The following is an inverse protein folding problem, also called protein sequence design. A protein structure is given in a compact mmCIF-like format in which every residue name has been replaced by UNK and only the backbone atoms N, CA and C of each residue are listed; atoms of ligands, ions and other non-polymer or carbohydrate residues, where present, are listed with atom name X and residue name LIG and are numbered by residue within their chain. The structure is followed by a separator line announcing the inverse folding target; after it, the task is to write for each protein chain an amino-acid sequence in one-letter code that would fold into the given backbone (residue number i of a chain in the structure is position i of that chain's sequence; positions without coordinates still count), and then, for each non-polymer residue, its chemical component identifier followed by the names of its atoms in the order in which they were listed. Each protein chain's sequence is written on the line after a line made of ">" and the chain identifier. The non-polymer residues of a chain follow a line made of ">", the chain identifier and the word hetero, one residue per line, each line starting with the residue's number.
data_IF_129656615243
#
_entry.id   IF_129656615243
#
_cell.length_a   1.000
_cell.length_b   1.000
_cell.length_c   1.000
_cell.angle_alpha   90.00
_cell.angle_beta   90.00
_cell.angle_gamma   90.00
#
_symmetry.space_group_name_H-M   'P 1'
#
loop_
_entity.id
_entity.type
_entity.pdbx_description
1 polymer ?
#
# COMPACT_ATOMS: atom_id res chain seq x y z
N UNK A 1 -22.57 -9.83 3.99
CA UNK A 1 -21.58 -8.92 3.13
C UNK A 1 -21.07 -10.45 1.85
N UNK A 2 -20.85 -9.69 0.72
CA UNK A 2 -20.68 -10.33 -0.90
C UNK A 2 -19.44 -11.33 -0.38
N UNK A 3 -19.25 -12.39 -0.78
CA UNK A 3 -17.59 -13.47 -0.72
C UNK A 3 -17.25 -13.54 -2.49
N UNK A 4 -16.36 -13.51 -2.04
CA UNK A 4 -15.03 -13.80 -3.31
C UNK A 4 -15.48 -15.46 -3.84
N UNK A 5 -15.92 -15.77 -4.79
CA UNK A 5 -16.27 -16.79 -5.04
C UNK A 5 -15.54 -17.48 -6.56
N UNK A 6 -15.64 -18.91 -6.25
CA UNK A 6 -14.42 -19.12 -7.53
C UNK A 6 -13.29 -18.42 -8.04
N UNK A 7 -12.01 -18.59 -7.19
CA UNK A 7 -10.84 -17.85 -7.82
C UNK A 7 -10.10 -18.14 -8.95
N UNK A 8 -10.44 -19.60 -9.76
CA UNK A 8 -9.33 -20.15 -10.55
C UNK A 8 -10.08 -19.87 -12.02
N UNK A 9 -9.06 -18.85 -12.29
CA UNK A 9 -9.10 -17.75 -13.68
C UNK A 9 -9.27 -16.95 -13.51
N UNK A 10 -9.55 -16.57 -12.03
CA UNK A 10 -9.77 -14.62 -11.63
C UNK A 10 -8.98 -14.32 -11.75
N UNK A 11 -8.79 -12.85 -11.21
CA UNK A 11 -7.47 -11.99 -10.84
C UNK A 11 -7.80 -11.27 -10.30
N UNK A 12 -6.90 -10.42 -9.11
CA UNK A 12 -6.95 -9.75 -7.81
C UNK A 12 -5.67 -8.89 -8.01
N UNK A 13 -5.89 -7.68 -7.83
CA UNK A 13 -5.06 -6.83 -7.59
C UNK A 13 -4.79 -5.68 -6.18
N UNK A 14 -3.94 -5.58 -5.98
CA UNK A 14 -3.32 -5.01 -4.51
C UNK A 14 -3.51 -3.94 -4.75
N UNK A 15 -4.50 -2.71 -4.37
CA UNK A 15 -3.88 -1.46 -4.23
C UNK A 15 -3.72 -0.78 -2.59
N UNK A 16 -2.52 -0.19 -2.49
CA UNK A 16 -2.37 0.14 -1.47
C UNK A 16 -1.18 0.87 -1.30
N UNK A 17 -0.77 1.37 0.15
CA UNK A 17 0.58 1.87 0.37
C UNK A 17 1.93 1.38 0.19
N UNK A 18 2.69 1.63 0.94
CA UNK A 18 4.24 1.23 0.86
C UNK A 18 4.07 -0.31 1.79
N UNK A 19 3.09 -0.66 1.93
CA UNK A 19 2.64 -2.20 3.26
C UNK A 19 2.42 -2.79 1.37
N UNK A 20 1.78 -2.81 0.34
CA UNK A 20 0.95 -3.46 -0.58
C UNK A 20 1.84 -3.14 -1.26
N UNK A 21 3.22 -2.04 -1.19
CA UNK A 21 4.22 -1.99 -2.77
C UNK A 21 5.48 -3.38 -2.57
N UNK A 22 5.63 -3.75 -1.31
CA UNK A 22 6.56 -4.41 -0.68
C UNK A 22 6.26 -6.12 -1.15
N UNK A 23 4.76 -6.32 -1.39
CA UNK A 23 4.67 -7.16 -1.76
C UNK A 23 4.90 -8.85 -1.71
N UNK A 24 5.64 -8.86 -0.27
CA UNK A 24 5.77 -10.17 0.84
C UNK A 24 4.52 -11.00 0.14
N UNK A 25 3.76 -10.65 1.14
CA UNK A 25 2.70 -11.37 1.01
C UNK A 25 1.73 -11.92 -0.54
N UNK A 26 2.10 -11.01 -1.28
CA UNK A 26 1.53 -11.65 -2.72
C UNK A 26 2.45 -12.74 -3.28
N UNK A 27 3.65 -12.75 -3.36
CA UNK A 27 4.55 -13.83 -3.55
C UNK A 27 4.19 -14.97 -3.15
N UNK A 28 4.42 -14.79 -1.30
CA UNK A 28 3.52 -15.41 -0.84
C UNK A 28 2.90 -17.00 -1.34
N UNK A 29 1.28 -15.62 -1.67
CA UNK A 29 -0.10 -16.04 -2.29
C UNK A 29 0.21 -16.61 -3.47
N UNK A 30 0.74 -16.08 -4.16
CA UNK A 30 1.34 -16.42 -5.76
C UNK A 30 1.24 -18.02 -5.74
N UNK A 31 3.17 -18.26 -4.68
CA UNK A 31 3.47 -19.89 -4.48
C UNK A 31 2.58 -20.68 -3.87
N UNK A 32 1.86 -19.85 -2.91
CA UNK A 32 0.76 -20.77 -2.55
C UNK A 32 -0.10 -21.76 -3.64
N UNK A 33 -0.79 -20.86 -4.64
CA UNK A 33 -1.63 -21.06 -5.43
C UNK A 33 -1.26 -21.87 -6.13
N UNK A 34 0.27 -21.45 -6.99
CA UNK A 34 0.88 -22.68 -7.53
C UNK A 34 1.02 -24.01 -7.24
N UNK A 35 1.35 -24.07 -5.73
CA UNK A 35 1.52 -25.36 -5.30
C UNK A 35 0.22 -26.13 -5.29
N UNK A 36 -1.19 -25.76 -5.43
CA UNK A 36 -1.97 -25.98 -5.31
C UNK A 36 -3.39 -26.13 -6.47
N UNK A 37 -1.99 -25.66 -8.04
CA UNK A 37 -2.68 -25.95 -9.10
C UNK A 37 -3.61 -24.57 -9.34
N UNK A 38 -4.17 -23.73 -8.11
CA UNK A 38 -5.34 -22.93 -8.82
C UNK A 38 -4.45 -21.52 -9.96
N UNK A 39 -5.44 -21.33 -10.74
CA UNK A 39 -4.74 -20.59 -11.85
C UNK A 39 -5.55 -19.52 -11.13
N UNK A 40 -4.98 -18.13 -10.55
CA UNK A 40 -5.34 -16.71 -10.46
C UNK A 40 -3.88 -15.99 -9.99
N UNK A 41 -4.22 -14.94 -11.41
CA UNK A 41 -3.58 -13.62 -10.99
C UNK A 41 -3.61 -12.69 -10.25
N UNK A 42 -2.36 -12.85 -9.85
CA UNK A 42 -2.29 -11.24 -8.48
C UNK A 42 -1.36 -10.11 -9.18
N UNK A 43 -2.09 -9.52 -9.18
CA UNK A 43 -0.85 -7.92 -9.07
C UNK A 43 -0.75 -7.04 -7.91
N UNK A 44 0.51 -6.49 -7.40
CA UNK A 44 0.77 -5.63 -6.74
C UNK A 44 0.70 -4.26 -7.13
N UNK A 45 -0.06 -3.57 -6.72
CA UNK A 45 -0.33 -2.07 -7.19
C UNK A 45 -0.59 -1.29 -5.95
N UNK A 46 0.32 -1.69 -5.33
CA UNK A 46 0.52 -0.39 -4.18
C UNK A 46 1.57 0.55 -4.66
N UNK A 47 1.38 1.51 -4.16
CA UNK A 47 2.25 2.99 -4.19
C UNK A 47 2.96 3.41 -2.70
N UNK A 48 4.26 3.68 -2.65
CA UNK A 48 4.78 3.94 -0.84
C UNK A 48 4.54 5.30 -1.09
N UNK A 49 3.99 5.88 0.57
CA UNK A 49 3.36 7.07 0.83
C UNK A 49 1.99 7.42 0.25
N UNK A 50 1.02 6.58 -0.42
CA UNK A 50 0.21 6.72 -1.18
C UNK A 50 -1.15 6.82 -0.31
N UNK A 51 -2.57 7.68 -0.26
CA UNK A 51 -3.33 7.39 0.47
C UNK A 51 -4.48 7.10 -0.51
N UNK A 52 -5.87 6.84 -0.23
CA UNK A 52 -6.72 6.53 -1.02
C UNK A 52 -7.63 7.66 -1.43
N UNK A 53 -7.07 8.58 -0.91
CA UNK A 53 -7.81 10.08 -1.90
C UNK A 53 -6.81 10.17 -3.03
N UNK A 54 -5.77 9.71 -3.08
CA UNK A 54 -4.92 9.53 -4.14
C UNK A 54 -4.80 8.79 -5.70
N UNK A 55 -5.49 7.60 -5.06
CA UNK A 55 -5.87 6.43 -6.18
C UNK A 55 -6.60 6.51 -7.39
N UNK A 56 -7.78 7.30 -7.35
CA UNK A 56 -8.58 7.38 -8.34
C UNK A 56 -8.11 7.71 -9.58
N UNK A 57 -6.69 8.92 -9.49
CA UNK A 57 -5.91 8.86 -10.39
C UNK A 57 -5.19 7.92 -11.51
N UNK A 58 -4.81 7.52 -10.81
CA UNK A 58 -4.51 6.31 -10.67
C UNK A 58 -4.95 4.85 -11.46
N UNK A 59 -5.70 4.68 -11.18
CA UNK A 59 -6.64 3.64 -11.62
C UNK A 59 -6.72 3.27 -12.93
N UNK A 60 -6.73 4.32 -13.79
CA UNK A 60 -7.23 4.73 -15.55
C UNK A 60 -5.57 4.12 -15.76
N UNK A 61 -5.00 4.36 -15.23
CA UNK A 61 -3.08 3.89 -15.48
C UNK A 61 -2.38 2.78 -15.17
N UNK A 62 -2.71 2.75 -13.74
CA UNK A 62 -2.66 0.70 -13.12
C UNK A 62 -3.29 -0.01 -14.11
N UNK A 63 -4.61 0.04 -14.59
CA UNK A 63 -5.04 -1.09 -14.99
C UNK A 63 -5.53 -0.76 -16.90
N UNK A 64 -4.39 0.25 -17.72
CA UNK A 64 -4.87 0.19 -18.94
C UNK A 64 -4.06 -1.28 -19.83
N UNK A 65 -3.26 -1.89 -18.96
CA UNK A 65 -2.65 -3.31 -19.72
C UNK A 65 -3.99 -4.46 -19.29
N UNK A 66 -4.29 -4.28 -18.14
CA UNK A 66 -5.37 -5.71 -17.76
C UNK A 66 -6.16 -5.26 -17.02
N UNK A 67 -7.52 -5.70 -17.13
CA UNK A 67 -8.85 -5.12 -16.10
C UNK A 67 -8.90 -6.18 -14.90
N UNK A 68 -8.75 -6.51 -13.93
CA UNK A 68 -8.27 -7.57 -13.03
C UNK A 68 -9.97 -7.36 -12.67
N UNK A 69 -10.69 -8.80 -12.13
CA UNK A 69 -11.82 -9.20 -11.76
C UNK A 69 -11.85 -8.54 -10.32
N UNK A 70 -10.97 -8.03 -9.19
CA UNK A 70 -11.41 -7.68 -8.15
C UNK A 70 -9.72 -7.04 -7.90
N UNK A 71 -10.32 -5.77 -6.71
CA UNK A 71 -9.43 -4.81 -6.66
C UNK A 71 -9.32 -5.14 -5.07
N UNK A 72 -8.45 -5.21 -4.18
CA UNK A 72 -8.48 -5.00 -2.76
C UNK A 72 -7.66 -3.74 -2.28
N UNK A 73 -8.31 -3.04 -1.28
CA UNK A 73 -8.49 -1.49 -1.68
C UNK A 73 -7.46 -1.69 -0.19
N UNK A 74 -6.34 -1.27 0.06
CA UNK A 74 -5.87 -1.62 1.37
C UNK A 74 -5.08 -0.45 1.56
N UNK A 75 -5.42 0.78 2.85
CA UNK A 75 -4.82 1.64 2.79
C UNK A 75 -5.56 2.48 4.54
N UNK A 76 -4.62 3.13 5.17
CA UNK A 76 -4.79 3.45 5.89
C UNK A 76 -3.82 4.49 6.95
N UNK A 77 -2.95 3.31 6.76
CA UNK A 77 -1.30 4.08 7.78
C UNK A 77 -1.05 5.75 7.12
N UNK A 78 -0.85 5.96 5.47
CA UNK A 78 -0.71 7.85 5.69
C UNK A 78 -1.72 8.46 5.46
N UNK A 79 -3.55 7.66 5.36
CA UNK A 79 -4.15 8.73 5.41
C UNK A 79 -4.93 9.11 6.93
N UNK A 80 -4.30 8.20 7.74
CA UNK A 80 -4.80 8.81 9.45
C UNK A 80 -4.09 9.70 9.47
N UNK A 81 -2.84 10.08 8.85
CA UNK A 81 -1.71 10.53 9.26
C UNK A 81 -0.86 10.24 10.75
N UNK A 82 -0.08 9.32 11.00
CA UNK A 82 0.50 8.89 12.20
C UNK A 82 0.71 9.84 13.12
N UNK A 83 1.63 11.02 12.25
CA UNK A 83 2.10 12.33 12.90
C UNK A 83 1.49 12.99 14.19
N UNK A 84 -0.01 12.98 13.45
CA UNK A 84 -1.25 13.54 14.40
C UNK A 84 -1.34 12.98 15.80
N UNK A 85 -1.01 11.38 16.25
CA UNK A 85 -0.75 10.61 17.03
C UNK A 85 0.32 10.91 17.80
N UNK A 86 1.05 11.79 17.73
CA UNK A 86 2.35 12.13 19.06
C UNK A 86 2.26 11.96 20.40
N UNK A 87 2.23 11.03 20.87
CA UNK A 87 1.80 11.26 22.31
C UNK A 87 2.60 12.29 23.31
N UNK A 88 4.01 13.11 22.90
CA UNK A 88 4.80 14.04 23.51
C UNK A 88 3.99 15.09 22.98
N UNK A 89 3.23 15.62 22.03
CA UNK A 89 2.15 16.91 21.57
C UNK A 89 0.90 17.02 22.41
N UNK A 90 0.64 17.83 22.98
CA UNK A 90 -0.95 18.18 23.92
C UNK A 90 -1.93 18.16 22.75
N UNK A 91 -3.10 17.33 23.11
CA UNK A 91 -3.64 17.04 22.61
C UNK A 91 -4.72 18.44 22.03
N UNK A 92 -5.01 19.26 21.38
CA UNK A 92 -5.26 20.66 21.03
C UNK A 92 -6.83 20.19 20.53
N UNK A 93 -7.83 21.23 20.26
CA UNK A 93 -8.84 21.01 19.42
C UNK A 93 -8.17 21.09 17.76
N UNK A 94 -7.51 22.38 17.79
CA UNK A 94 -6.68 22.25 16.43
C UNK A 94 -6.50 20.69 15.60
N UNK A 95 -5.59 19.74 16.80
CA UNK A 95 -5.03 18.68 16.03
C UNK A 95 -6.51 17.64 16.36
N UNK A 96 -7.49 18.18 17.02
CA UNK A 96 -9.01 16.80 16.75
C UNK A 96 -9.59 16.99 15.81
N UNK A 97 -9.48 18.22 15.01
CA UNK A 97 -10.22 18.88 14.07
C UNK A 97 -9.33 18.25 12.84
N UNK A 98 -7.80 18.59 12.46
CA UNK A 98 -7.24 17.58 11.69
C UNK A 98 -7.36 16.18 11.63
N UNK A 99 -7.50 15.71 12.40
CA UNK A 99 -7.17 14.02 12.96
C UNK A 99 -8.77 13.87 12.25
N UNK A 100 -10.50 14.39 12.18
CA UNK A 100 -11.87 14.51 11.65
C UNK A 100 -11.09 14.38 9.95
N UNK A 101 -10.80 15.57 9.84
CA UNK A 101 -10.10 15.99 8.60
C UNK A 101 -9.62 15.00 7.74
N UNK A 102 -8.73 13.98 8.03
CA UNK A 102 -8.16 12.46 7.66
C UNK A 102 -9.12 12.21 7.58
N UNK A 103 -10.24 11.54 8.60
CA UNK A 103 -10.96 10.43 8.13
C UNK A 103 -12.34 10.66 7.04
N UNK A 104 -12.43 11.95 7.17
CA UNK A 104 -13.27 12.59 6.00
C UNK A 104 -12.03 12.51 4.59
N UNK A 105 -11.34 12.72 4.38
CA UNK A 105 -10.93 12.61 3.08
C UNK A 105 -10.37 11.04 2.94
N UNK A 106 -10.30 10.10 3.98
CA UNK A 106 -10.37 8.89 3.68
C UNK A 106 -11.75 8.35 3.10
N UNK A 107 -12.66 8.73 4.06
CA UNK A 107 -14.15 8.60 3.34
C UNK A 107 -14.88 8.65 2.32
N UNK A 108 -14.03 9.88 1.86
CA UNK A 108 -14.17 10.39 0.49
C UNK A 108 -13.29 9.86 -0.22
N UNK A 109 -11.60 9.47 0.22
CA UNK A 109 -11.39 8.85 -1.44
C UNK A 109 -11.57 7.36 -1.91
N UNK A 110 -11.96 6.62 -0.28
CA UNK A 110 -12.44 5.37 -0.66
C UNK A 110 -13.74 5.47 -1.31
N UNK A 111 -14.69 6.20 -1.29
CA UNK A 111 -15.96 6.22 -2.11
C UNK A 111 -15.65 6.54 -3.55
N UNK A 112 -14.92 7.44 -4.12
CA UNK A 112 -14.38 8.06 -5.04
C UNK A 112 -13.58 7.07 -6.02
N UNK A 113 -13.00 5.94 -5.03
CA UNK A 113 -11.96 4.71 -5.68
C UNK A 113 -13.09 3.71 -5.88
N UNK A 114 -14.14 3.64 -4.84
CA UNK A 114 -15.06 2.44 -5.71
C UNK A 114 -16.16 2.75 -6.84
N UNK A 115 -16.38 4.04 -6.84
CA UNK A 115 -17.00 4.54 -7.57
C UNK A 115 -16.32 4.20 -9.27
N UNK A 116 -14.83 4.83 -9.11
CA UNK A 116 -13.98 4.62 -10.36
C UNK A 116 -13.88 3.13 -10.48
N UNK A 117 -13.57 2.13 -9.70
CA UNK A 117 -13.13 0.88 -9.95
C UNK A 117 -14.44 -0.09 -10.09
N UNK A 118 -15.34 0.65 -9.95
CA UNK A 118 -16.92 -0.01 -10.64
C UNK A 118 -17.52 0.32 -12.58
N UNK A 119 -17.21 2.22 -12.30
CA UNK A 119 -17.23 2.22 -13.47
C UNK A 119 -16.28 1.51 -14.94
N UNK A 120 -15.42 0.96 -14.25
CA UNK A 120 -14.51 -0.29 -15.00
C UNK A 120 -14.77 -1.80 -14.94
N UNK A 121 -15.83 -1.74 -14.33
CA UNK A 121 -16.61 -2.90 -14.32
C UNK A 121 -15.81 -3.92 -13.08
N UNK A 122 -15.08 -3.32 -12.57
CA UNK A 122 -14.20 -4.11 -11.13
C UNK A 122 -15.06 -4.02 -10.33
N UNK A 123 -14.92 -5.39 -9.53
CA UNK A 123 -15.29 -5.72 -8.32
C UNK A 123 -14.30 -5.28 -7.13
N UNK A 124 -14.55 -4.10 -6.41
CA UNK A 124 -14.03 -3.89 -5.26
C UNK A 124 -14.33 -4.59 -3.80
N UNK A 125 -12.63 -4.83 -3.41
CA UNK A 125 -12.40 -5.73 -2.25
C UNK A 125 -11.88 -4.17 -0.92
N UNK A 126 -13.06 -3.91 -0.24
CA UNK A 126 -12.68 -3.03 0.30
C UNK A 126 -12.21 -3.66 1.85
N UNK A 127 -10.80 -2.67 2.36
CA UNK A 127 -10.56 -3.06 3.98
C UNK A 127 -10.34 -2.43 4.62
N UNK A 128 -10.32 -2.92 5.63
CA UNK A 128 -10.08 -1.87 6.90
C UNK A 128 -8.42 -1.65 6.72
N UNK A 129 -8.05 -1.25 7.50
CA UNK A 129 -6.43 -0.63 7.74
C UNK A 129 -5.94 -1.94 8.44
N UNK A 130 -4.40 -2.35 8.60
CA UNK A 130 -3.60 -3.37 8.90
C UNK A 130 -3.46 -2.45 10.62
N UNK A 131 -3.28 -3.02 11.39
CA UNK A 131 -2.96 -3.19 12.73
C UNK A 131 -1.42 -2.19 12.97
N UNK A 132 -1.01 -1.03 13.86
CA UNK A 132 0.32 -0.97 14.26
C UNK A 132 0.83 -1.86 15.09
N UNK A 133 2.03 -1.73 15.58
CA UNK A 133 2.30 -2.62 16.63
C UNK A 133 2.28 -1.75 17.68
N UNK A 134 1.00 -2.00 18.77
CA UNK A 134 0.75 -1.21 20.23
C UNK A 134 1.91 -1.71 21.42
N UNK A 135 2.86 -2.51 21.04
CA UNK A 135 4.12 -2.51 22.02
C UNK A 135 4.97 -1.49 22.01
N UNK A 136 5.64 -0.56 20.52
CA UNK A 136 6.10 0.21 20.57
C UNK A 136 5.42 1.71 20.77
N UNK A 137 3.92 2.02 20.79
CA UNK A 137 3.24 2.75 21.46
C UNK A 137 3.98 3.21 23.14
N UNK A 138 4.05 2.43 23.31
CA UNK A 138 4.70 1.76 25.21
C UNK A 138 5.66 2.10 25.30
N UNK A 139 6.75 2.29 24.31
CA UNK A 139 8.04 2.41 24.73
C UNK A 139 8.87 3.65 24.03
N UNK A 140 9.28 4.74 25.37
CA UNK A 140 9.70 5.78 24.98
C UNK A 140 10.76 5.94 24.30
N UNK A 141 11.37 4.82 23.56
CA UNK A 141 12.91 4.98 23.25
C UNK A 141 12.52 4.51 21.44
N UNK A 142 11.52 4.44 20.86
CA UNK A 142 11.48 4.00 19.56
C UNK A 142 10.82 5.14 18.46
N UNK A 143 11.13 5.64 17.92
CA UNK A 143 10.89 6.57 16.26
C UNK A 143 10.20 7.32 17.04
N UNK A 144 10.57 9.03 17.28
CA UNK A 144 10.18 10.15 16.75
C UNK A 144 9.96 11.07 15.59
N UNK A 145 8.92 11.45 15.00
CA UNK A 145 8.67 12.65 13.87
C UNK A 145 9.28 13.58 14.38
N UNK A 146 10.37 14.23 13.58
CA UNK A 146 10.75 15.47 13.36
C UNK A 146 9.73 16.40 13.62
N UNK A 147 10.18 17.26 14.48
CA UNK A 147 8.81 18.71 15.00
C UNK A 147 9.42 19.68 13.74
N UNK A 148 8.81 19.22 12.48
CA UNK A 148 8.83 20.24 11.53
C UNK A 148 7.16 20.82 11.72
N UNK A 149 7.18 21.84 12.66
CA UNK A 149 5.74 22.27 13.19
C UNK A 149 4.94 23.58 12.00
N UNK A 150 5.89 24.02 11.00
CA UNK A 150 5.38 24.14 10.07
C UNK A 150 5.05 23.87 8.43
N UNK A 151 5.42 22.37 8.50
CA UNK A 151 5.25 21.49 7.93
C UNK A 151 4.37 20.25 7.87
N UNK A 152 3.22 20.63 8.50
CA UNK A 152 2.67 19.42 8.27
C UNK A 152 1.86 18.42 7.50
N UNK A 153 1.98 18.14 6.61
CA UNK A 153 1.68 17.59 5.29
C UNK A 153 2.79 16.89 4.35
N UNK A 154 4.14 17.18 5.01
CA UNK A 154 5.68 16.86 4.39
C UNK A 154 6.53 15.87 5.16
N UNK A 155 6.33 14.68 4.44
CA UNK A 155 7.74 13.59 4.61
C UNK A 155 8.45 13.93 4.15
N UNK A 156 9.18 14.69 4.62
CA UNK A 156 10.53 15.05 4.37
C UNK A 156 11.42 14.15 5.23
N UNK A 157 13.04 14.24 4.87
CA UNK A 157 14.26 13.54 5.03
C UNK A 157 14.65 13.23 6.41
N UNK A 158 13.81 13.66 7.45
CA UNK A 158 13.97 13.53 8.74
C UNK A 158 12.79 13.12 9.55
N UNK A 159 12.12 12.16 8.59
CA UNK A 159 11.32 11.57 9.11
C UNK A 159 11.02 10.99 10.87
N UNK A 160 11.96 10.67 10.98
CA UNK A 160 11.95 9.31 12.43
C UNK A 160 13.01 10.07 13.43
N UNK A 161 12.52 11.02 14.44
CA UNK A 161 13.37 11.52 15.65
C UNK A 161 12.36 10.94 16.43
N UNK A 162 13.06 10.50 17.58
CA UNK A 162 12.65 10.14 19.13
C UNK A 162 11.09 10.76 19.31
N UNK A 163 9.79 9.68 18.87
CA UNK A 163 8.45 10.60 19.42
C UNK A 163 7.28 9.22 19.71
N UNK A 164 6.92 9.09 20.54
CA UNK A 164 6.08 8.02 21.38
C UNK A 164 4.48 7.96 20.80
N UNK A 165 4.24 6.92 19.99
CA UNK A 165 3.01 7.17 19.16
C UNK A 165 2.17 6.87 20.22
N UNK A 166 0.89 7.64 20.72
CA UNK A 166 -0.13 6.64 20.93
C UNK A 166 -1.16 7.13 20.22
N UNK A 167 -2.04 5.89 20.58
CA UNK A 167 -3.81 5.31 20.09
C UNK A 167 -3.83 5.23 18.46
N UNK A 168 -2.63 4.93 18.08
CA UNK A 168 -2.66 5.21 16.41
C UNK A 168 -3.93 3.59 16.55
N UNK A 169 -3.36 2.56 16.97
CA UNK A 169 -4.75 1.49 16.81
C UNK A 169 -6.11 1.73 17.22
N UNK A 170 -6.63 3.10 17.96
CA UNK A 170 -7.83 3.47 17.94
C UNK A 170 -8.32 4.18 16.88
N UNK A 171 -6.67 5.25 16.39
CA UNK A 171 -7.59 5.92 15.19
C UNK A 171 -7.81 4.90 14.02
N UNK A 172 -7.44 3.97 13.81
CA UNK A 172 -7.37 2.58 12.72
C UNK A 172 -9.03 2.22 12.82
N UNK A 173 -9.31 1.91 13.87
CA UNK A 173 -10.51 1.84 14.58
C UNK A 173 -11.53 2.82 13.70
N UNK A 174 -11.58 3.86 14.12
CA UNK A 174 -12.04 4.99 13.32
C UNK A 174 -12.38 4.65 11.42
N UNK A 175 -10.79 4.65 11.13
CA UNK A 175 -11.06 4.39 9.79
C UNK A 175 -11.73 2.59 9.59
N UNK A 176 -11.71 1.91 10.01
CA UNK A 176 -12.13 0.65 10.10
C UNK A 176 -13.53 0.55 9.95
N UNK A 177 -14.29 1.07 10.92
CA UNK A 177 -15.88 1.40 11.06
C UNK A 177 -16.24 2.46 9.42
N UNK A 178 -15.76 3.82 9.03
CA UNK A 178 -16.13 4.11 7.78
C UNK A 178 -15.32 3.56 6.69
N UNK A 179 -14.76 2.61 6.50
CA UNK A 179 -14.45 1.63 5.41
C UNK A 179 -15.56 0.93 5.46
N UNK A 180 -16.08 -0.10 6.43
CA UNK A 180 -16.85 -0.97 6.68
C UNK A 180 -18.91 -0.09 6.02
N UNK A 181 -18.50 0.75 6.34
CA UNK A 181 -19.94 2.14 6.42
C UNK A 181 -20.03 1.83 4.90
N UNK A 182 -18.99 2.30 4.51
CA UNK A 182 -18.91 2.83 2.70
C UNK A 182 -18.79 0.87 2.34
N UNK A 183 -18.25 0.21 2.38
CA UNK A 183 -18.48 -1.41 1.94
C UNK A 183 -19.88 -1.50 1.94
N UNK A 184 -20.55 -1.36 2.81
CA UNK A 184 -21.99 -1.90 2.89
C UNK A 184 -22.75 -0.77 1.85
N UNK A 185 -22.72 0.37 2.20
CA UNK A 185 -23.41 1.62 1.05
C UNK A 185 -23.03 1.40 -0.84
N UNK A 186 -22.13 0.61 -0.90
CA UNK A 186 -21.87 0.04 -2.12
C UNK A 186 -22.29 -1.61 -2.03
N UNK A 187 -22.43 -2.50 -1.11
CA UNK A 187 -23.09 -3.69 -1.21
C UNK A 187 -21.82 -4.28 -1.71
N UNK A 188 -20.73 -4.10 -1.42
CA UNK A 188 -19.23 -4.85 -2.14
C UNK A 188 -18.65 -5.99 -0.93
N UNK A 189 -17.86 -6.05 -1.21
CA UNK A 189 -16.88 -7.13 -0.42
C UNK A 189 -16.17 -6.24 0.65
N UNK A 190 -16.27 -6.64 2.30
CA UNK A 190 -15.55 -6.33 3.13
C UNK A 190 -14.49 -6.99 3.73
N UNK A 191 -13.35 -7.31 4.09
CA UNK A 191 -12.22 -7.81 5.13
C UNK A 191 -12.35 -7.16 6.31
N UNK A 192 -12.01 -7.42 7.19
CA UNK A 192 -12.14 -6.62 8.55
C UNK A 192 -10.34 -7.19 9.11
N UNK A 193 -8.99 -6.79 8.26
CA UNK A 193 -7.87 -7.49 8.60
C UNK A 193 -7.40 -6.13 9.60
N UNK A 194 -8.27 -5.28 9.92
CA UNK A 194 -7.32 -4.47 11.31
C UNK A 194 -7.86 -5.51 12.83
N UNK A 195 -8.77 -6.33 12.54
CA UNK A 195 -9.00 -7.33 13.93
C UNK A 195 -8.84 -8.77 13.91
N UNK A 196 -8.21 -9.00 12.64
CA UNK A 196 -7.82 -10.07 12.39
C UNK A 196 -6.04 -9.78 12.83
N UNK A 197 -5.23 -8.81 12.53
CA UNK A 197 -4.00 -8.32 12.32
C UNK A 197 -3.89 -7.75 14.15
N UNK A 198 -4.78 -7.43 14.54
CA UNK A 198 -4.64 -7.31 16.18
C UNK A 198 -4.92 -8.62 17.04
N UNK A 199 -5.37 -9.46 16.27
CA UNK A 199 -5.45 -10.77 17.24
C UNK A 199 -4.41 -11.46 16.95
N UNK A 200 -3.40 -11.63 15.75
CA UNK A 200 -2.77 -12.56 15.28
C UNK A 200 -1.10 -12.31 15.35
N UNK A 201 -1.39 -10.79 15.16
CA UNK A 201 0.24 -10.06 15.10
C UNK A 201 0.70 -10.41 16.82
N UNK A 202 1.91 -10.12 16.52
CA UNK A 202 3.55 -9.88 17.15
C UNK A 202 4.55 -8.74 17.00
N UNK A 203 4.69 -8.60 18.00
CA UNK A 203 5.93 -7.16 17.88
C UNK A 203 7.06 -7.40 16.61
N UNK A 204 7.46 -9.08 16.91
CA UNK A 204 8.66 -9.57 16.39
C UNK A 204 8.29 -9.31 14.24
N UNK A 205 6.81 -9.50 14.47
CA UNK A 205 6.34 -9.17 12.94
C UNK A 205 6.14 -8.29 11.81
N UNK A 206 7.03 -6.73 13.00
CA UNK A 206 7.25 -5.73 12.16
C UNK A 206 8.80 -5.40 12.25
N UNK A 207 9.30 -4.17 11.03
CA UNK A 207 10.57 -3.36 11.65
C UNK A 207 10.20 -2.34 12.64
N UNK A 208 11.60 -2.15 13.04
CA UNK A 208 11.16 -1.24 14.10
C UNK A 208 10.53 0.22 14.27
N UNK A 209 10.05 0.92 12.95
CA UNK A 209 8.75 1.99 12.80
C UNK A 209 7.47 1.19 13.56
N UNK A 210 7.39 0.04 13.70
CA UNK A 210 6.20 -0.96 13.91
C UNK A 210 4.80 -0.56 13.08
N UNK A 211 4.90 0.00 12.19
CA UNK A 211 4.06 0.40 10.83
C UNK A 211 4.33 -0.70 10.00
N UNK A 212 5.58 -0.76 9.33
CA UNK A 212 5.96 -2.17 8.04
C UNK A 212 6.04 -3.30 8.78
N UNK A 213 5.49 -4.16 7.90
CA UNK A 213 5.43 -5.78 8.01
C UNK A 213 7.14 -6.22 7.60
N UNK A 214 7.87 -6.70 7.81
CA UNK A 214 8.37 -7.99 8.25
C UNK A 214 8.43 -9.21 7.04
N UNK A 215 9.22 -9.48 7.14
CA UNK A 215 8.95 -11.14 6.39
C UNK A 215 7.83 -11.79 7.29
N UNK A 216 8.26 -11.92 8.53
CA UNK A 216 7.38 -12.76 8.88
C UNK A 216 5.81 -11.96 9.68
N UNK A 217 5.74 -10.98 9.52
CA UNK A 217 4.67 -9.92 8.97
C UNK A 217 3.72 -10.35 7.59
N UNK A 218 4.61 -9.97 6.40
CA UNK A 218 4.03 -10.69 5.24
C UNK A 218 3.35 -12.40 5.52
N UNK A 219 4.49 -12.96 6.29
CA UNK A 219 3.44 -14.68 5.85
C UNK A 219 2.30 -14.16 7.08
N UNK A 220 1.96 -13.69 8.29
CA UNK A 220 0.79 -13.44 8.59
C UNK A 220 -0.55 -12.70 7.85
N UNK A 221 -0.30 -11.65 7.10
CA UNK A 221 -1.29 -10.92 5.74
C UNK A 221 -1.28 -11.77 4.62
N UNK A 222 -0.51 -13.17 4.58
CA UNK A 222 -0.96 -13.98 3.40
C UNK A 222 -1.51 -14.76 4.04
N UNK A 223 -1.49 -15.10 5.19
CA UNK A 223 -2.78 -16.19 6.44
C UNK A 223 -3.67 -15.61 6.31
N UNK A 224 -3.84 -14.40 6.36
CA UNK A 224 -5.06 -13.59 7.02
C UNK A 224 -5.86 -13.14 5.75
N UNK A 225 -5.33 -12.66 4.12
CA UNK A 225 -5.56 -12.63 3.28
C UNK A 225 -6.08 -14.41 2.44
N UNK A 226 -5.37 -15.10 2.60
CA UNK A 226 -6.06 -16.19 2.21
C UNK A 226 -7.05 -16.66 2.54
N UNK A 227 -7.76 -16.62 4.21
CA UNK A 227 -8.31 -16.55 4.62
C UNK A 227 -9.82 -16.35 4.23
N UNK A 228 -9.57 -14.92 3.73
CA UNK A 228 -10.77 -14.11 3.22
C UNK A 228 -10.96 -14.63 1.58
N UNK A 229 -10.03 -14.94 0.82
CA UNK A 229 -10.15 -15.49 -0.08
C UNK A 229 -10.39 -16.59 -0.26
N UNK A 230 -10.61 -17.65 0.36
CA UNK A 230 -10.55 -19.38 0.05
C UNK A 230 -11.09 -20.34 1.25
N UNK A 231 -10.86 -19.31 2.50
CA UNK A 231 -10.81 -20.32 3.80
C UNK A 231 -10.07 -21.28 3.83
N UNK A 232 -9.38 -21.59 2.90
CA UNK A 232 -8.22 -22.60 3.35
C UNK A 232 -7.00 -22.38 4.29
N UNK A 233 -6.11 -23.27 4.72
CA UNK A 233 -5.19 -22.62 5.61
C UNK A 233 -3.99 -22.61 4.66
N UNK A 234 -3.51 -21.33 4.98
CA UNK A 234 -1.73 -21.27 4.59
C UNK A 234 -1.02 -21.88 5.04
N UNK A 235 0.21 -22.48 3.93
CA UNK A 235 1.77 -23.17 4.32
C UNK A 235 2.09 -22.55 4.36
N UNK A 236 3.06 -21.98 4.43
CA UNK A 236 4.78 -21.11 4.14
C UNK A 236 5.44 -21.94 2.96
N UNK A 237 5.33 -21.62 1.95
CA UNK A 237 6.92 -22.07 0.83
C UNK A 237 7.22 -20.69 0.36
N UNK A 238 8.46 -21.14 0.40
CA UNK A 238 9.57 -19.93 -0.19
C UNK A 238 9.02 -20.06 -1.90
N UNK A 239 9.07 -18.69 -2.24
CA UNK A 239 8.67 -18.24 -3.46
C UNK A 239 9.47 -18.92 -4.36
N UNK A 240 9.45 -19.28 -5.65
CA UNK A 240 10.32 -20.54 -6.70
C UNK A 240 10.75 -19.01 -7.58
N UNK A 241 11.98 -19.00 -8.42
CA UNK A 241 12.66 -18.22 -9.23
C UNK A 241 11.67 -17.62 -9.76
N UNK A 242 10.93 -17.75 -10.48
CA UNK A 242 9.94 -17.39 -11.28
C UNK A 242 9.17 -16.39 -10.87
N UNK A 243 8.42 -16.36 -9.46
CA UNK A 243 7.94 -15.56 -9.28
C UNK A 243 8.72 -14.48 -8.32
N UNK A 244 9.92 -13.90 -7.85
CA UNK A 244 11.40 -13.42 -7.46
C UNK A 244 11.39 -12.69 -8.97
N UNK A 245 11.23 -13.07 -10.11
CA UNK A 245 11.66 -12.40 -11.34
C UNK A 245 10.64 -11.36 -11.34
N UNK A 246 9.12 -12.12 -11.44
CA UNK A 246 8.16 -10.95 -11.34
C UNK A 246 8.25 -10.01 -9.97
N UNK A 247 8.55 -10.63 -9.17
CA UNK A 247 8.80 -9.80 -7.69
C UNK A 247 9.67 -8.29 -7.96
N UNK A 248 11.12 -8.82 -9.06
CA UNK A 248 11.47 -7.38 -9.45
C UNK A 248 10.85 -6.59 -10.27
N UNK A 249 10.37 -7.13 -11.09
CA UNK A 249 10.27 -5.93 -12.59
C UNK A 249 8.39 -5.53 -12.02
N UNK A 250 7.65 -6.09 -10.76
CA UNK A 250 6.95 -4.98 -10.24
C UNK A 250 7.81 -3.82 -9.31
N UNK A 251 8.83 -4.15 -8.81
CA UNK A 251 9.94 -3.40 -8.14
C UNK A 251 9.88 -2.14 -8.66
N UNK A 252 10.50 -2.68 -10.13
CA UNK A 252 10.83 -1.47 -11.25
C UNK A 252 9.74 -0.30 -11.35
N UNK A 253 8.51 -0.90 -11.63
CA UNK A 253 7.46 -0.86 -11.92
C UNK A 253 6.45 0.41 -10.89
N UNK A 254 6.72 -0.30 -9.62
CA UNK A 254 6.10 0.67 -8.55
C UNK A 254 7.39 1.95 -7.76
N UNK A 255 8.62 1.45 -8.35
CA UNK A 255 9.54 2.90 -8.06
C UNK A 255 9.31 3.98 -9.40
N UNK A 256 8.67 3.46 -10.45
CA UNK A 256 8.20 4.32 -11.74
C UNK A 256 6.98 5.00 -11.00
N UNK A 257 5.86 4.31 -10.62
CA UNK A 257 4.83 4.78 -10.19
C UNK A 257 4.99 5.70 -8.81
N UNK A 258 5.78 5.25 -8.06
CA UNK A 258 6.52 6.06 -6.93
C UNK A 258 7.00 7.33 -7.30
N UNK A 259 7.84 7.51 -8.10
CA UNK A 259 8.17 9.10 -8.36
C UNK A 259 7.77 9.85 -9.16
N UNK A 260 6.86 9.01 -10.16
CA UNK A 260 5.62 9.96 -10.94
C UNK A 260 4.65 10.93 -10.03
N UNK A 261 4.21 10.12 -9.11
CA UNK A 261 2.75 10.94 -8.33
C UNK A 261 3.30 11.35 -6.94
N UNK A 262 4.41 10.68 -6.18
CA UNK A 262 4.62 11.24 -5.00
C UNK A 262 5.51 12.10 -5.09
N UNK A 263 6.37 12.26 -6.00
CA UNK A 263 7.76 13.15 -5.93
C UNK A 263 7.14 14.29 -7.04
N UNK A 264 6.08 14.09 -7.66
CA UNK A 264 5.52 15.17 -8.88
C UNK A 264 4.49 16.15 -8.00
N UNK A 265 3.92 15.39 -7.25
CA UNK A 265 3.22 16.05 -5.79
C UNK A 265 4.07 17.29 -5.25
N UNK A 266 4.89 17.29 -5.07
CA UNK A 266 5.84 17.63 -4.12
C UNK A 266 6.31 19.04 -5.43
N UNK A 267 6.54 18.93 -6.67
CA UNK A 267 7.26 19.92 -7.80
C UNK A 267 5.88 20.44 -8.35
N UNK A 268 4.41 19.82 -7.92
CA UNK A 268 3.21 20.90 -8.49
C UNK A 268 3.62 21.02 -10.34
N UNK A 269 3.59 20.02 -10.99
CA UNK A 269 2.94 20.70 -12.42
C UNK A 269 4.03 20.53 -13.55
N UNK A 270 5.10 20.74 -13.44
CA UNK A 270 6.50 20.57 -14.36
C UNK A 270 7.05 19.96 -14.74
N UNK A 271 7.16 18.40 -13.65
CA UNK A 271 8.20 17.24 -14.71
C UNK A 271 7.21 16.09 -15.30
N UNK A 272 7.17 15.93 -16.10
CA UNK A 272 6.74 14.80 -17.02
C UNK A 272 7.72 14.39 -18.20
N UNK A 273 7.36 12.77 -18.75
CA UNK A 273 8.10 12.65 -18.90
C UNK A 273 9.94 12.64 -19.33
N UNK A 274 10.41 13.58 -20.50
CA UNK A 274 11.93 13.73 -20.16
C UNK A 274 12.54 14.33 -18.94
N UNK A 275 11.55 15.34 -18.79
CA UNK A 275 11.64 16.29 -17.86
C UNK A 275 11.94 15.54 -16.59
N UNK A 276 11.18 14.43 -16.60
CA UNK A 276 11.51 13.98 -15.22
C UNK A 276 12.05 12.72 -14.76
N UNK A 277 12.62 11.85 -15.88
CA UNK A 277 13.37 11.25 -16.19
C UNK A 277 14.70 11.82 -16.39
N UNK A 278 14.72 13.65 -16.74
CA UNK A 278 16.54 14.38 -16.73
C UNK A 278 16.60 14.75 -15.07
N UNK A 279 15.47 14.98 -14.13
CA UNK A 279 16.00 15.50 -12.93
C UNK A 279 16.01 14.22 -12.12
N UNK A 280 15.98 12.83 -12.57
CA UNK A 280 16.24 11.57 -12.06
C UNK A 280 17.49 11.58 -12.02
N UNK A 281 17.96 11.17 -12.90
CA UNK A 281 19.26 11.41 -13.52
C UNK A 281 20.30 12.15 -13.04
N UNK A 282 19.84 13.65 -12.93
CA UNK A 282 20.81 14.41 -11.97
C UNK A 282 20.59 14.31 -10.78
N UNK A 283 19.60 13.77 -9.77
CA UNK A 283 19.70 13.05 -8.73
C UNK A 283 20.70 12.25 -8.49
N UNK A 284 20.68 11.09 -9.59
CA UNK A 284 21.50 10.20 -9.67
C UNK A 284 23.63 10.51 -9.72
N UNK A 285 23.59 11.63 -10.57
CA UNK A 285 24.79 12.47 -11.20
C UNK A 285 25.67 12.67 -9.49
N UNK A 286 23.99 13.51 -8.95
CA UNK A 286 24.55 14.49 -7.72
C UNK A 286 24.93 13.94 -6.19
N UNK A 287 24.23 12.67 -6.43
CA UNK A 287 23.96 11.37 -5.29
C UNK A 287 23.28 12.67 -4.55
N UNK A 288 22.62 12.85 -4.66
CA UNK A 288 20.85 13.54 -4.33
C UNK A 288 20.01 12.89 -3.49
N UNK A 289 20.17 12.16 -2.76
CA UNK A 289 19.48 10.79 -2.54
C UNK A 289 18.40 11.27 -1.67
N UNK A 290 17.50 10.95 -1.33
CA UNK A 290 16.46 11.27 0.09
C UNK A 290 15.93 10.02 0.29
N UNK A 291 15.24 10.01 1.60
CA UNK A 291 14.38 8.25 1.76
C UNK A 291 13.49 8.20 0.91
N UNK A 292 12.70 9.61 0.29
CA UNK A 292 11.87 9.08 -0.49
C UNK A 292 12.25 8.53 -2.12
N UNK A 293 13.42 8.67 -2.43
CA UNK A 293 14.32 8.75 -3.69
C UNK A 293 15.37 8.07 -3.51
N UNK A 294 15.55 7.11 -2.99
CA UNK A 294 16.62 6.02 -3.02
C UNK A 294 17.45 5.74 -4.16
N UNK A 295 18.78 5.37 -4.28
CA UNK A 295 19.65 4.88 -5.12
C UNK A 295 18.69 3.79 -5.92
N UNK A 296 18.38 2.85 -5.36
CA UNK A 296 17.66 1.87 -5.66
C UNK A 296 15.83 1.97 -6.63
N UNK A 297 15.35 2.70 -6.00
CA UNK A 297 14.03 3.55 -6.97
C UNK A 297 14.48 4.62 -7.57
N UNK A 298 15.51 5.35 -8.01
CA UNK A 298 15.78 6.29 -8.83
C UNK A 298 16.19 5.01 -10.23
N UNK A 299 16.83 3.99 -10.00
CA UNK A 299 17.44 3.00 -11.23
C UNK A 299 15.89 2.26 -11.32
N UNK A 300 15.57 1.60 -10.66
CA UNK A 300 14.51 0.94 -11.00
C UNK A 300 13.30 1.78 -12.11
N UNK A 301 13.17 3.47 -11.58
CA UNK A 301 12.50 4.31 -12.28
C UNK A 301 13.19 4.72 -13.85
N UNK A 302 14.29 4.19 -13.75
CA UNK A 302 14.87 4.86 -15.36
C UNK A 302 14.90 3.33 -16.21
N UNK A 303 14.89 2.30 -15.34
CA UNK A 303 14.84 1.26 -16.61
C UNK A 303 13.02 1.16 -16.51
N UNK A 304 12.12 1.22 -15.95
CA UNK A 304 11.12 1.17 -16.50
C UNK A 304 10.78 2.42 -17.42
N UNK A 305 11.24 3.48 -17.16
CA UNK A 305 10.70 4.71 -17.95
C UNK A 305 11.55 5.31 -19.11
N UNK A 306 12.21 3.68 -19.65
CA UNK A 306 12.72 3.68 -20.69
C UNK A 306 11.63 3.13 -22.11
N UNK A 307 11.04 2.11 -21.81
CA UNK A 307 9.42 1.69 -22.44
C UNK A 307 8.24 1.33 -21.31
N UNK A 308 7.89 2.26 -20.92
CA UNK A 308 7.00 2.02 -19.72
C UNK A 308 5.05 1.38 -20.22
N UNK A 309 5.20 1.80 -21.81
CA UNK A 309 3.77 0.48 -22.66
C UNK A 309 4.47 -0.56 -22.47
N UNK A 310 5.75 -1.24 -22.90
CA UNK A 310 5.90 -2.31 -23.24
C UNK A 310 6.47 -2.98 -21.90
N UNK A 311 6.76 -2.24 -20.97
CA UNK A 311 7.54 -3.19 -19.56
C UNK A 311 6.34 -3.25 -19.00
N UNK A 312 5.15 -2.40 -19.10
CA UNK A 312 3.28 -2.24 -18.30
C UNK A 312 3.03 -3.80 -18.78
N UNK A 313 3.26 -4.05 -20.72
CA UNK A 313 2.38 -5.14 -21.21
C UNK A 313 3.33 -6.33 -20.80
N UNK A 314 4.40 -6.61 -20.89
CA UNK A 314 5.27 -7.77 -20.80
C UNK A 314 5.32 -8.33 -19.32
N UNK A 315 4.97 -7.18 -17.80
CA UNK A 315 5.34 -8.01 -16.44
C UNK A 315 3.70 -7.57 -16.53
N UNK A 316 2.49 -7.67 -17.44
CA UNK A 316 1.26 -8.34 -17.13
C UNK A 316 1.40 -9.35 -17.68
N UNK A 317 1.68 -9.53 -18.75
CA UNK A 317 1.82 -11.16 -19.32
C UNK A 317 2.49 -11.83 -18.40
N UNK A 318 3.65 -11.89 -17.98
CA UNK A 318 4.41 -12.81 -17.29
C UNK A 318 3.51 -13.27 -16.05
N UNK A 319 3.20 -11.96 -15.18
CA UNK A 319 1.93 -12.54 -14.23
C UNK A 319 0.71 -13.53 -14.77
N UNK A 320 0.24 -13.18 -15.84
CA UNK A 320 -0.95 -14.21 -16.12
C UNK A 320 -0.25 -15.57 -16.69
N UNK A 321 0.70 -15.51 -17.31
CA UNK A 321 1.71 -16.69 -17.62
C UNK A 321 1.95 -17.63 -16.14
N UNK A 322 2.25 -16.96 -15.02
CA UNK A 322 2.43 -17.91 -13.93
C UNK A 322 1.76 -19.31 -13.94
N UNK A 323 -0.04 -19.14 -14.44
CA UNK A 323 -0.91 -20.24 -13.89
C UNK A 323 -1.00 -21.34 -14.84
#
# INVERSE_FOLDING_TARGET
>A
MKKVSNLSGKSVAFIGDSIIAAGGFINLLREYFLNKGIRIALFNKGVAGNRVDMVKTLISEEFCFYKPDYAAIMFGGNDLGIWLYDGNKPVTEQLLEKRKERVFNYKRGLTETIERLLSFGITPIVTSPLCYNSDIEEKEDVYTIADNSEKEDYIGDNFYTKKTFCNINEGFKVLAQEAKTVALKFGTIYWDLLDDTLKEGAPEMFYEDGMHYNLKGHELLAKIILKNLTREKFIFTEPRESIKKIAEEEQRERAYFFVKYNRMSAYKSILCGDKLVSAVNEVIKNEGYTEGLTETRAKGFLEYAEDPVENGKKLTEDILSLN
#
